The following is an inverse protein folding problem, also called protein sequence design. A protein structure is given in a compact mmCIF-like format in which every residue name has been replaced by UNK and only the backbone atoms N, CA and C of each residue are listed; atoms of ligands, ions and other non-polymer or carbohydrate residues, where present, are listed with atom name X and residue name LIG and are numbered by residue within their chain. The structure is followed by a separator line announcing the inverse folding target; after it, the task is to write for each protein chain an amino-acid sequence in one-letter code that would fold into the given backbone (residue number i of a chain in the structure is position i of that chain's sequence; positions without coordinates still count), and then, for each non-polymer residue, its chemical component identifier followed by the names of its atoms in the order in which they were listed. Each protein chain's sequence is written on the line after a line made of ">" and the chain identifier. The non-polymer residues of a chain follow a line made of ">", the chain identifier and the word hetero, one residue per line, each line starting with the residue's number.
data_IF_944248824677
#
_entry.id   IF_944248824677
#
_cell.length_a   1.000
_cell.length_b   1.000
_cell.length_c   1.000
_cell.angle_alpha   90.00
_cell.angle_beta   90.00
_cell.angle_gamma   90.00
#
_symmetry.space_group_name_H-M   'P 1'
#
loop_
_entity.id
_entity.type
_entity.pdbx_description
1 polymer ?
#
# COMPACT_ATOMS: atom_id res chain seq x y z
N UNK A 1 13.75 -5.25 -2.78
CA UNK A 1 12.35 -5.43 -3.38
C UNK A 1 12.11 -7.09 -3.86
N UNK A 2 13.00 -8.29 -2.61
CA UNK A 2 12.09 -9.59 -3.10
C UNK A 2 10.81 -9.87 -2.20
N UNK A 3 10.46 -8.46 -1.70
CA UNK A 3 9.37 -9.32 -0.40
C UNK A 3 8.16 -8.89 -1.51
N UNK A 4 7.84 -7.91 -2.26
CA UNK A 4 7.26 -7.00 -2.56
C UNK A 4 6.31 -8.22 -3.66
N UNK A 5 6.73 -8.71 -4.49
CA UNK A 5 6.02 -9.68 -5.67
C UNK A 5 5.56 -10.97 -5.01
N UNK A 6 6.58 -11.17 -4.04
CA UNK A 6 5.82 -12.77 -3.66
C UNK A 6 4.83 -12.16 -2.76
N UNK A 7 4.65 -11.46 -1.95
CA UNK A 7 3.02 -10.67 -1.49
C UNK A 7 1.60 -11.19 -2.32
N UNK A 8 1.96 -10.18 -3.70
CA UNK A 8 0.95 -9.94 -4.78
C UNK A 8 0.64 -11.52 -5.18
N UNK A 9 1.56 -12.38 -5.19
CA UNK A 9 1.29 -13.76 -5.69
C UNK A 9 0.26 -14.94 -5.01
N UNK A 10 0.56 -14.61 -3.65
CA UNK A 10 -0.51 -15.05 -2.26
C UNK A 10 -2.01 -14.43 -2.07
N UNK A 11 -2.31 -13.45 -3.13
CA UNK A 11 -3.40 -12.36 -2.92
C UNK A 11 -3.13 -11.31 -1.58
N UNK A 12 -2.37 -11.58 -0.51
CA UNK A 12 -2.33 -10.55 0.17
C UNK A 12 -1.59 -8.87 -0.44
N UNK A 13 -2.65 -8.37 -0.22
CA UNK A 13 -2.61 -6.61 -0.70
C UNK A 13 -1.25 -6.29 -0.28
N UNK A 14 0.01 -5.76 -0.44
CA UNK A 14 0.73 -5.20 0.24
C UNK A 14 0.62 -3.74 1.31
N UNK A 15 1.27 -3.23 1.65
CA UNK A 15 1.17 -2.20 2.64
C UNK A 15 0.31 -0.86 1.85
N UNK A 16 1.31 -0.95 0.38
CA UNK A 16 0.92 0.38 -0.67
C UNK A 16 -0.46 0.08 -0.95
N UNK A 17 -0.66 -0.80 -1.75
CA UNK A 17 -1.94 -1.05 -1.89
C UNK A 17 -2.99 -0.68 -0.77
N UNK A 18 -3.46 -1.94 0.07
CA UNK A 18 -4.10 -1.33 1.11
C UNK A 18 -4.03 0.05 1.94
N UNK A 19 -3.26 1.08 1.71
CA UNK A 19 -3.01 2.22 2.12
C UNK A 19 -4.00 2.83 0.95
N UNK A 20 -3.78 3.13 -0.49
CA UNK A 20 -4.40 3.12 -1.28
C UNK A 20 -5.91 2.75 -1.32
N UNK A 21 -6.45 1.98 -0.54
CA UNK A 21 -7.69 1.46 -0.87
C UNK A 21 -8.57 2.34 0.46
N UNK A 22 -7.78 2.85 1.65
CA UNK A 22 -7.82 3.62 2.38
C UNK A 22 -8.15 4.67 2.07
N UNK A 23 -6.89 5.09 0.96
CA UNK A 23 -7.03 6.41 0.93
C UNK A 23 -8.33 6.99 -0.58
N UNK A 24 -8.78 5.87 -1.07
CA UNK A 24 -10.14 5.72 -2.08
C UNK A 24 -11.30 6.01 -1.51
N UNK A 25 -11.23 4.84 -0.21
CA UNK A 25 -12.58 4.89 0.65
C UNK A 25 -12.32 6.58 1.75
N UNK A 26 -11.57 7.39 1.39
CA UNK A 26 -11.24 8.61 2.34
C UNK A 26 -11.28 8.36 3.38
N UNK A 27 -10.75 7.29 4.02
CA UNK A 27 -9.51 7.80 5.21
C UNK A 27 -8.07 7.73 5.98
N UNK A 28 -7.86 7.97 4.66
CA UNK A 28 -6.39 8.73 4.54
C UNK A 28 -6.38 9.55 3.46
N UNK A 29 -5.03 10.16 3.36
CA UNK A 29 -4.78 11.39 2.31
C UNK A 29 -3.53 10.53 1.46
N UNK A 30 -3.47 10.78 -0.07
CA UNK A 30 -2.27 10.32 -1.12
C UNK A 30 -0.68 10.88 -0.65
N UNK A 31 -0.72 12.19 0.04
CA UNK A 31 0.45 12.89 0.97
C UNK A 31 0.69 11.71 1.99
N UNK A 32 -0.22 11.98 2.61
CA UNK A 32 0.24 10.46 3.78
C UNK A 32 0.75 9.78 3.34
N UNK A 33 0.36 9.06 2.32
CA UNK A 33 0.73 7.08 1.35
C UNK A 33 2.12 7.39 1.73
N UNK A 34 2.66 8.56 0.80
CA UNK A 34 3.19 8.42 0.65
C UNK A 34 4.34 9.20 1.47
N UNK A 35 3.87 9.93 2.52
CA UNK A 35 4.94 10.22 3.68
C UNK A 35 5.37 8.56 4.53
N UNK A 36 4.30 7.60 4.87
CA UNK A 36 4.74 6.79 5.03
C UNK A 36 5.47 5.13 4.47
N UNK A 37 5.17 5.60 3.14
CA UNK A 37 5.28 4.61 2.29
C UNK A 37 7.06 5.11 1.35
N UNK A 38 7.88 5.60 2.47
CA UNK A 38 9.27 5.37 1.82
C UNK A 38 9.55 4.37 1.35
N UNK A 39 10.68 3.84 0.37
CA UNK A 39 11.02 2.66 -0.39
C UNK A 39 12.06 2.23 0.32
#
# INVERSE_FOLDING_TARGET
>A
MQSVEASQEIGIRDLRQSALMKAAHGVTSLAEINRVTKD
#
